data_IF_748548018484
#
_entry.id   IF_748548018484
#
_cell.length_a   1.000
_cell.length_b   1.000
_cell.length_c   1.000
_cell.angle_alpha   90.00
_cell.angle_beta   90.00
_cell.angle_gamma   90.00
#
_symmetry.space_group_name_H-M   'P 1'
#
loop_
_entity.id
_entity.type
_entity.pdbx_description
1 polymer ?
#
# COMPACT_ATOMS: atom_id res chain seq x y z
N UNK A 1 -14.36 0.31 -38.51
CA UNK A 1 -13.99 -1.24 -37.53
C UNK A 1 -12.58 -0.51 -36.96
N UNK A 2 -12.88 -0.26 -35.92
CA UNK A 2 -11.72 0.11 -34.63
C UNK A 2 -10.76 -0.88 -34.16
N UNK A 3 -9.87 -1.22 -34.88
CA UNK A 3 -9.13 -2.59 -34.34
C UNK A 3 -8.37 -2.33 -32.94
N UNK A 4 -8.64 -2.87 -31.82
CA UNK A 4 -7.59 -2.03 -30.77
C UNK A 4 -6.16 -2.33 -30.43
N UNK A 5 -5.00 -1.77 -30.12
CA UNK A 5 -3.87 -1.10 -31.07
C UNK A 5 -3.22 -2.17 -30.42
N UNK A 6 -3.71 -2.97 -29.41
CA UNK A 6 -3.36 -4.55 -28.81
C UNK A 6 -3.29 -5.71 -29.19
N UNK A 7 -4.11 -5.84 -29.86
CA UNK A 7 -4.25 -7.06 -31.25
C UNK A 7 -2.89 -7.35 -31.96
N UNK A 8 -1.70 -6.78 -31.96
CA UNK A 8 -0.89 -7.15 -32.60
C UNK A 8 0.60 -6.58 -31.62
N UNK A 9 0.41 -7.45 -30.50
CA UNK A 9 1.00 -7.66 -29.05
C UNK A 9 1.57 -8.50 -28.87
N UNK A 10 2.46 -8.80 -29.41
CA UNK A 10 3.31 -10.48 -29.02
C UNK A 10 3.78 -10.61 -28.07
N UNK A 11 3.12 -11.06 -26.24
CA UNK A 11 3.92 -10.68 -25.02
C UNK A 11 4.59 -11.89 -25.70
N UNK A 12 5.96 -11.17 -24.61
CA UNK A 12 7.01 -12.48 -24.68
C UNK A 12 6.68 -13.23 -23.17
N UNK A 13 7.31 -14.77 -23.89
CA UNK A 13 7.18 -15.73 -23.31
C UNK A 13 7.63 -16.14 -21.66
N UNK A 14 7.49 -15.28 -20.53
CA UNK A 14 8.28 -14.95 -19.91
C UNK A 14 7.43 -15.00 -18.29
N UNK A 15 6.04 -15.02 -18.40
CA UNK A 15 5.15 -15.05 -17.81
C UNK A 15 4.54 -16.66 -17.38
N UNK A 16 5.08 -17.77 -15.92
CA UNK A 16 4.61 -18.60 -15.66
C UNK A 16 3.09 -18.88 -14.98
N UNK A 17 2.09 -19.57 -15.16
CA UNK A 17 0.57 -19.52 -14.61
C UNK A 17 1.01 -19.80 -13.09
N UNK A 18 2.68 -19.98 -12.74
CA UNK A 18 2.91 -20.27 -11.11
C UNK A 18 3.72 -18.91 -10.71
N UNK A 19 3.47 -18.15 -11.64
CA UNK A 19 4.00 -16.38 -10.92
C UNK A 19 2.94 -16.21 -10.21
N UNK A 20 3.41 -15.91 -8.43
CA UNK A 20 2.18 -15.19 -7.56
C UNK A 20 1.96 -13.54 -7.94
N UNK A 21 0.81 -13.44 -7.60
CA UNK A 21 0.39 -12.18 -8.43
C UNK A 21 0.60 -11.30 -7.56
N UNK A 22 1.24 -11.46 -6.21
CA UNK A 22 1.96 -10.43 -5.38
C UNK A 22 3.44 -10.90 -5.26
N UNK A 23 3.91 -9.67 -6.13
CA UNK A 23 5.83 -9.99 -6.04
C UNK A 23 6.45 -9.26 -4.91
N UNK A 24 5.57 -8.78 -4.23
CA UNK A 24 6.25 -8.57 -2.55
C UNK A 24 5.33 -7.58 -2.16
N UNK A 25 6.00 -6.88 -0.78
CA UNK A 25 5.43 -5.46 -0.52
C UNK A 25 6.62 -4.25 -0.60
N UNK A 26 6.06 -3.06 -0.93
CA UNK A 26 6.68 -2.44 -1.07
C UNK A 26 5.97 -0.96 0.04
N UNK A 27 6.55 -1.20 1.48
CA UNK A 27 6.25 -0.58 2.60
C UNK A 27 7.00 0.28 3.79
N UNK A 28 6.68 1.68 4.66
CA UNK A 28 7.18 2.07 5.35
C UNK A 28 7.05 1.21 6.93
N UNK A 29 7.79 1.14 7.81
CA UNK A 29 7.30 0.62 9.03
C UNK A 29 7.21 1.60 9.68
N UNK A 30 5.57 1.90 10.39
CA UNK A 30 5.25 2.87 11.00
C UNK A 30 4.57 1.89 12.80
N UNK A 31 4.67 2.80 13.29
CA UNK A 31 3.36 2.22 15.00
C UNK A 31 2.25 0.96 14.62
N UNK A 32 1.65 1.58 13.63
CA UNK A 32 0.22 0.82 13.23
C UNK A 32 0.63 -0.78 12.46
N UNK A 33 1.52 -0.48 12.10
CA UNK A 33 1.95 -1.81 11.30
C UNK A 33 3.37 -2.50 11.06
N UNK A 34 3.92 -2.26 12.49
CA UNK A 34 5.00 -2.87 12.47
C UNK A 34 5.05 -4.40 12.64
N UNK A 35 4.35 -4.26 14.26
CA UNK A 35 3.96 -5.69 14.88
C UNK A 35 3.65 -6.46 13.76
N UNK A 36 2.85 -6.87 13.32
CA UNK A 36 2.47 -7.49 11.89
C UNK A 36 2.84 -8.10 10.66
N UNK A 37 3.00 -6.84 10.30
CA UNK A 37 3.55 -7.07 8.84
C UNK A 37 5.33 -7.10 8.99
N UNK A 38 5.91 -6.54 10.23
CA UNK A 38 7.54 -7.00 10.16
C UNK A 38 7.69 -8.27 10.55
N UNK A 39 7.09 -9.28 11.35
CA UNK A 39 6.74 -10.78 11.79
C UNK A 39 6.48 -11.55 10.84
N UNK A 40 5.60 -11.64 10.05
CA UNK A 40 5.34 -11.79 8.62
C UNK A 40 6.17 -11.83 7.38
N UNK A 41 6.66 -10.30 7.46
CA UNK A 41 7.77 -10.19 6.15
C UNK A 41 9.47 -11.38 6.41
N UNK A 42 9.71 -11.01 7.89
CA UNK A 42 10.54 -12.10 8.44
C UNK A 42 10.49 -13.36 8.03
N UNK A 43 9.18 -14.27 8.65
CA UNK A 43 8.69 -15.53 7.96
C UNK A 43 8.92 -15.52 6.82
N UNK A 44 8.40 -15.09 5.85
CA UNK A 44 8.57 -15.22 4.66
C UNK A 44 9.87 -15.18 3.82
N UNK A 45 10.43 -14.28 4.51
CA UNK A 45 11.88 -14.67 3.97
C UNK A 45 12.14 -13.56 2.19
N UNK A 46 13.01 -14.33 1.69
CA UNK A 46 13.40 -13.97 0.39
C UNK A 46 12.33 -14.36 -1.13
N UNK A 47 11.37 -15.52 -0.04
CA UNK A 47 10.16 -15.97 -0.98
C UNK A 47 9.23 -15.01 -1.59
N UNK A 48 9.04 -13.89 -0.96
CA UNK A 48 8.49 -12.51 -0.49
C UNK A 48 8.78 -11.63 -0.18
N UNK A 49 9.60 -11.20 -1.43
CA UNK A 49 10.12 -9.57 -0.67
C UNK A 49 9.62 -8.57 -0.25
N UNK A 50 10.14 -7.96 0.95
CA UNK A 50 9.84 -6.38 1.60
C UNK A 50 10.59 -5.99 1.33
N UNK A 51 10.51 -4.23 0.33
CA UNK A 51 11.05 -3.46 0.06
C UNK A 51 10.63 -2.18 0.89
N UNK A 52 12.00 -1.89 1.34
CA UNK A 52 11.80 -0.51 2.29
C UNK A 52 11.06 0.90 1.74
N UNK A 53 10.75 1.33 1.95
CA UNK A 53 9.88 2.74 0.96
C UNK A 53 10.71 3.49 1.90
N UNK A 54 10.50 5.15 1.22
CA UNK A 54 11.19 6.00 2.41
C UNK A 54 9.99 7.71 2.26
N UNK A 55 8.76 6.88 1.05
CA UNK A 55 7.94 8.16 0.97
C UNK A 55 6.58 6.89 0.95
N UNK A 56 5.37 6.95 1.11
CA UNK A 56 3.88 6.23 0.83
C UNK A 56 3.89 6.55 -0.36
N UNK A 57 3.40 7.72 -0.79
CA UNK A 57 2.49 7.97 -1.94
C UNK A 57 3.82 6.81 -3.55
N UNK A 58 4.81 7.40 -3.27
CA UNK A 58 6.38 7.37 -4.50
C UNK A 58 5.98 5.24 -4.41
N UNK A 59 6.13 4.84 -3.31
CA UNK A 59 5.90 3.24 -2.94
C UNK A 59 4.51 3.23 -3.90
N UNK A 60 3.29 3.55 -4.36
CA UNK A 60 2.27 3.33 -4.37
C UNK A 60 2.25 3.48 -5.97
N UNK A 61 2.89 4.41 -6.15
CA UNK A 61 3.04 5.05 -7.70
C UNK A 61 4.13 4.01 -8.48
N UNK A 62 5.18 3.13 -7.41
CA UNK A 62 5.94 2.53 -7.89
C UNK A 62 5.00 1.40 -8.36
N UNK A 63 4.45 0.45 -7.34
CA UNK A 63 3.54 -0.57 -7.56
C UNK A 63 2.11 -0.72 -8.30
N UNK A 64 1.88 1.00 -9.03
CA UNK A 64 1.34 0.95 -10.19
C UNK A 64 2.04 1.11 -11.45
N UNK A 65 3.33 1.52 -11.34
CA UNK A 65 3.87 1.36 -12.43
C UNK A 65 4.58 -0.41 -12.70
N UNK A 66 4.80 -0.65 -11.72
CA UNK A 66 5.08 -2.37 -11.80
C UNK A 66 4.09 -3.30 -12.22
N UNK A 67 2.70 -2.77 -12.01
CA UNK A 67 1.50 -3.40 -12.06
C UNK A 67 1.60 -2.99 -13.42
N UNK A 68 1.50 -2.00 -14.64
CA UNK A 68 1.31 -2.10 -15.82
C UNK A 68 2.70 -2.61 -16.56
N UNK A 69 3.88 -2.47 -15.98
CA UNK A 69 4.98 -3.17 -16.70
C UNK A 69 4.45 -4.94 -16.75
N UNK A 70 4.12 -5.23 -15.91
CA UNK A 70 3.36 -6.95 -15.59
C UNK A 70 2.07 -7.03 -16.53
N UNK A 71 1.96 -5.49 -17.03
CA UNK A 71 0.57 -6.12 -17.83
C UNK A 71 -0.57 -6.32 -16.77
N UNK A 72 -0.88 -6.02 -15.38
CA UNK A 72 -1.71 -6.27 -14.52
C UNK A 72 -1.79 -7.63 -14.11
N UNK A 73 -0.65 -8.39 -14.52
CA UNK A 73 -0.67 -9.97 -14.19
C UNK A 73 -0.15 -10.11 -12.84
N UNK A 74 0.87 -8.98 -12.34
CA UNK A 74 1.38 -9.29 -11.14
C UNK A 74 0.99 -7.79 -10.30
N UNK A 75 1.26 -7.63 -9.19
CA UNK A 75 1.05 -6.33 -8.25
C UNK A 75 2.24 -6.38 -6.79
N UNK A 76 1.89 -5.43 -6.28
CA UNK A 76 2.47 -5.35 -5.28
C UNK A 76 1.45 -4.90 -3.99
N UNK A 77 1.80 -5.09 -2.94
CA UNK A 77 1.21 -4.99 -1.75
C UNK A 77 2.09 -3.41 -0.81
N UNK A 78 0.96 -2.93 -0.38
CA UNK A 78 1.28 -1.49 -0.18
C UNK A 78 1.58 -1.25 1.50
N UNK A 79 1.74 -1.29 2.21
CA UNK A 79 1.49 -1.68 3.53
C UNK A 79 2.16 0.25 4.20
N UNK A 80 1.00 1.06 4.87
CA UNK A 80 1.03 2.35 5.35
C UNK A 80 1.30 2.42 6.73
N UNK A 81 1.80 3.22 7.41
CA UNK A 81 1.75 3.47 8.41
C UNK A 81 0.18 4.31 8.84
N UNK A 82 -0.24 4.45 9.99
CA UNK A 82 -1.62 5.34 10.40
C UNK A 82 -0.76 6.71 10.10
N UNK A 83 -2.61 7.16 9.57
CA UNK A 83 -3.09 8.22 9.58
C UNK A 83 -1.90 9.32 8.55
N UNK A 84 -0.83 10.00 8.53
CA UNK A 84 0.04 10.64 7.82
C UNK A 84 0.38 9.62 6.54
N UNK A 85 0.78 8.77 7.23
CA UNK A 85 1.21 7.57 6.27
C UNK A 85 0.03 7.32 5.33
N UNK A 86 -1.44 6.55 5.50
CA UNK A 86 -2.26 5.99 5.12
C UNK A 86 -2.93 7.79 4.14
N UNK A 87 -2.95 8.83 4.41
CA UNK A 87 -3.64 10.07 3.97
C UNK A 87 -2.64 10.57 2.62
N UNK A 88 -1.24 9.91 2.95
CA UNK A 88 -0.06 10.07 2.10
C UNK A 88 0.18 9.97 0.10
N UNK A 89 -0.87 8.58 0.76
CA UNK A 89 -0.77 7.58 -0.60
C UNK A 89 -2.38 7.83 -1.63
N UNK A 90 -3.27 8.72 -0.84
CA UNK A 90 -4.53 9.26 -1.49
C UNK A 90 -4.37 9.44 -2.96
N UNK A 91 -2.98 10.36 -3.58
CA UNK A 91 -3.08 10.95 -4.34
C UNK A 91 -2.51 9.32 -5.88
N UNK A 92 -1.59 8.67 -5.41
CA UNK A 92 -1.24 7.52 -5.61
C UNK A 92 -2.50 6.38 -6.08
N UNK A 93 -3.36 6.21 -4.92
CA UNK A 93 -4.48 5.72 -5.13
C UNK A 93 -5.55 6.02 -6.06
N UNK A 94 -6.19 7.44 -6.29
CA UNK A 94 -6.71 7.51 -7.28
C UNK A 94 -6.34 7.37 -8.71
N UNK A 95 -5.05 7.80 -8.93
CA UNK A 95 -4.45 7.19 -9.81
C UNK A 95 -4.39 5.69 -10.22
N UNK A 96 -4.56 4.74 -9.60
CA UNK A 96 -4.43 3.62 -9.74
C UNK A 96 -6.30 3.15 -10.15
N UNK A 97 -7.04 3.52 -9.07
CA UNK A 97 -8.41 3.20 -9.76
C UNK A 97 -8.70 3.85 -10.60
N UNK A 98 -8.62 5.56 -11.10
CA UNK A 98 -8.94 6.02 -12.46
C UNK A 98 -8.23 4.83 -13.53
N UNK A 99 -7.12 4.39 -13.69
CA UNK A 99 -6.43 3.73 -14.18
C UNK A 99 -6.62 2.01 -14.57
N UNK A 100 -7.33 1.82 -13.22
CA UNK A 100 -8.15 0.11 -13.40
C UNK A 100 -6.77 -0.73 -13.10
N UNK A 101 -5.93 -0.04 -11.91
CA UNK A 101 -4.46 -0.80 -12.20
C UNK A 101 -4.35 -1.35 -11.01
N UNK A 102 -4.09 -2.98 -10.42
CA UNK A 102 -4.13 -3.50 -9.43
C UNK A 102 -3.07 -3.54 -8.11
N UNK A 103 -3.61 -2.79 -7.21
CA UNK A 103 -2.35 -2.32 -6.03
C UNK A 103 -3.56 -2.74 -4.57
N UNK A 104 -2.42 -3.60 -3.90
CA UNK A 104 -3.12 -3.65 -2.80
C UNK A 104 -2.30 -2.77 -1.55
N UNK A 105 -3.90 -2.08 -0.77
CA UNK A 105 -3.19 -1.38 0.01
C UNK A 105 -3.79 -1.90 1.56
N UNK A 106 -2.24 -2.16 2.60
CA UNK A 106 -2.70 -1.84 4.25
C UNK A 106 -2.48 -1.18 4.91
N UNK A 107 -3.75 -0.12 5.08
CA UNK A 107 -3.25 0.92 6.09
C UNK A 107 -3.24 0.38 7.70
N UNK A 108 -2.43 0.77 8.31
CA UNK A 108 -1.85 0.99 9.04
C UNK A 108 -3.24 1.22 10.26
N UNK A 109 -3.50 0.62 11.43
CA UNK A 109 -4.84 1.30 11.91
C UNK A 109 -4.18 1.19 13.64
N UNK A 110 -5.01 2.14 14.56
CA UNK A 110 -4.88 1.88 16.12
C UNK A 110 -5.46 0.98 16.63
N UNK A 111 -4.52 0.56 17.89
CA UNK A 111 -4.73 -0.85 18.27
C UNK A 111 -6.19 -1.23 18.86
N UNK A 112 -6.49 -2.37 18.54
CA UNK A 112 -8.16 -2.61 19.29
C UNK A 112 -8.15 -2.74 20.67
N UNK A 113 -7.08 -2.67 21.83
CA UNK A 113 -7.50 -1.62 22.51
C UNK A 113 -7.44 -0.45 22.99
N UNK A 114 -8.61 0.05 23.95
CA UNK A 114 -8.32 1.33 23.91
C UNK A 114 -7.73 1.97 25.51
N UNK A 115 -6.97 0.99 25.67
CA UNK A 115 -5.64 0.95 26.78
C UNK A 115 -5.02 2.32 27.40
N UNK A 116 -4.61 2.15 25.90
CA UNK A 116 -3.45 3.32 25.85
C UNK A 116 -4.39 4.55 25.12
N UNK A 117 -5.43 5.07 25.06
CA UNK A 117 -5.46 6.29 25.40
C UNK A 117 -5.74 7.51 25.89
N UNK A 118 -5.16 8.27 25.22
CA UNK A 118 -4.59 9.23 24.41
C UNK A 118 -3.20 8.55 23.27
N UNK A 119 -3.49 7.85 22.32
CA UNK A 119 -1.90 7.98 21.71
C UNK A 119 -1.95 8.62 20.71
N UNK A 120 -0.30 8.95 20.90
CA UNK A 120 -0.37 10.09 19.59
C UNK A 120 -0.52 9.80 18.31
N UNK A 121 -1.44 10.56 17.72
CA UNK A 121 -1.68 10.86 16.34
C UNK A 121 -3.03 10.74 16.07
N UNK A 122 -3.88 10.58 17.24
CA UNK A 122 -5.42 10.55 17.11
C UNK A 122 -6.17 12.21 16.42
N UNK A 123 -6.77 12.52 15.65
CA UNK A 123 -7.64 13.52 15.59
C UNK A 123 -8.65 14.00 16.79
N UNK A 124 -8.14 15.35 16.86
CA UNK A 124 -9.17 15.60 18.31
C UNK A 124 -10.55 16.24 17.32
N UNK A 125 -11.59 15.37 17.39
CA UNK A 125 -12.83 15.38 17.18
C UNK A 125 -13.57 15.72 18.17
N UNK A 126 -14.47 17.10 18.59
CA UNK A 126 -15.13 16.87 19.42
C UNK A 126 -16.29 16.38 19.41
N UNK A 127 -16.70 15.53 18.76
CA UNK A 127 -18.14 14.73 18.48
C UNK A 127 -17.86 13.38 17.89
N UNK A 128 -16.81 12.83 17.60
CA UNK A 128 -16.42 11.72 17.40
C UNK A 128 -15.58 11.00 17.63
N UNK A 129 -15.23 9.95 18.55
CA UNK A 129 -13.88 9.30 19.15
C UNK A 129 -13.89 8.22 18.03
N UNK A 130 -13.81 8.22 16.59
CA UNK A 130 -13.53 7.42 15.84
C UNK A 130 -12.97 7.97 14.35
N UNK A 131 -12.68 9.41 14.38
CA UNK A 131 -11.57 10.45 13.23
C UNK A 131 -10.40 10.12 13.79
N UNK A 132 -9.50 9.97 12.56
CA UNK A 132 -7.89 10.15 13.06
C UNK A 132 -7.41 10.54 11.43
N UNK A 133 -6.37 11.47 11.56
CA UNK A 133 -5.75 12.76 11.13
C UNK A 133 -5.25 13.57 12.18
N UNK A 134 -3.90 13.58 12.67
CA UNK A 134 -3.40 14.43 13.68
C UNK A 134 -3.42 15.80 13.23
N UNK A 135 -3.68 17.45 14.72
CA UNK A 135 -3.41 17.96 14.21
C UNK A 135 -2.54 18.30 15.85
N UNK A 136 -1.36 19.04 15.69
CA UNK A 136 -1.26 19.80 16.89
C UNK A 136 -1.50 21.11 17.23
N UNK A 137 -1.75 21.35 18.25
CA UNK A 137 -2.36 22.47 18.89
C UNK A 137 -1.08 22.54 20.35
N UNK A 138 -0.43 23.50 19.82
CA UNK A 138 0.58 24.27 20.63
C UNK A 138 -0.25 24.36 22.18
N UNK A 139 0.38 24.60 23.39
CA UNK A 139 0.12 24.82 24.23
C UNK A 139 1.93 25.27 25.08
#
# INVERSE_FOLDING_TARGET
>A
MFRRKDDDVEYPAKYSAEDRFFAGMLGLFGHGNIGGVSDASQEAGPAFPYYLGRNEQAMVDAAVAFAKLKYRRQAFGCPTSIEPGATNVVTAVATATVNWIPVLLLCGDSFAERVHDPVLQQVGCEHAGDVTANARSAR
#
